data_IF_023702693412
#
_entry.id   IF_023702693412
#
_cell.length_a   1.000
_cell.length_b   1.000
_cell.length_c   1.000
_cell.angle_alpha   90.00
_cell.angle_beta   90.00
_cell.angle_gamma   90.00
#
_symmetry.space_group_name_H-M   'P 1'
#
loop_
_entity.id
_entity.type
_entity.pdbx_description
1 polymer ?
#
# COMPACT_ATOMS: atom_id res chain seq x y z
N UNK A 1 13.27 -2.02 -0.86
CA UNK A 1 13.31 -0.23 -1.16
C UNK A 1 14.22 0.48 -1.34
N UNK A 2 14.74 0.25 -2.84
CA UNK A 2 15.60 1.26 -3.64
C UNK A 2 15.67 2.29 -4.34
N UNK A 3 15.90 3.53 -4.37
CA UNK A 3 16.10 4.46 -5.09
C UNK A 3 17.34 4.90 -5.52
N UNK A 4 17.53 4.96 -6.78
CA UNK A 4 18.64 5.73 -7.57
C UNK A 4 18.64 7.23 -7.24
N UNK A 5 19.47 7.86 -6.78
CA UNK A 5 19.28 9.32 -7.12
C UNK A 5 20.34 9.75 -7.72
N UNK A 6 20.38 10.12 -9.25
CA UNK A 6 21.77 10.71 -10.19
C UNK A 6 21.33 12.17 -10.10
N UNK A 7 22.58 13.25 -9.90
CA UNK A 7 22.64 14.11 -10.18
C UNK A 7 21.66 15.12 -10.21
N UNK A 8 21.18 14.93 -11.51
CA UNK A 8 19.43 15.82 -12.28
C UNK A 8 18.37 15.75 -11.36
N UNK A 9 18.24 14.86 -10.02
CA UNK A 9 17.55 14.53 -9.33
C UNK A 9 17.56 14.94 -7.39
N UNK A 10 16.67 15.90 -7.62
CA UNK A 10 17.09 16.67 -5.89
C UNK A 10 16.52 15.44 -4.82
N UNK A 11 17.33 15.14 -3.78
CA UNK A 11 17.29 14.87 -3.03
C UNK A 11 15.89 14.78 -2.15
N UNK A 12 15.09 15.37 -2.03
CA UNK A 12 13.62 15.85 -1.44
C UNK A 12 12.61 15.16 -2.11
N UNK A 13 13.25 15.11 -3.67
CA UNK A 13 11.88 14.11 -4.67
C UNK A 13 12.43 12.64 -4.22
N UNK A 14 13.56 12.21 -4.44
CA UNK A 14 14.03 10.86 -3.96
C UNK A 14 13.12 10.12 -2.26
N UNK A 15 13.40 11.26 -1.37
CA UNK A 15 12.86 10.88 -0.46
C UNK A 15 11.08 10.78 -0.03
N UNK A 16 10.51 11.53 -1.21
CA UNK A 16 8.89 11.31 -1.19
C UNK A 16 8.88 10.58 -2.42
N UNK A 17 9.45 10.28 -3.30
CA UNK A 17 9.22 8.96 -4.27
C UNK A 17 9.24 7.53 -3.23
N UNK A 18 10.50 7.66 -2.26
CA UNK A 18 10.28 6.67 -1.30
C UNK A 18 9.16 6.30 -0.24
N UNK A 19 9.29 7.10 0.38
CA UNK A 19 7.69 7.50 1.23
C UNK A 19 6.00 7.15 0.17
N UNK A 20 6.07 7.61 -1.36
CA UNK A 20 4.75 7.03 -1.92
C UNK A 20 5.22 5.31 -2.40
N UNK A 21 6.39 5.10 -2.06
CA UNK A 21 6.55 3.58 -2.51
C UNK A 21 6.59 2.87 -1.35
N UNK A 22 7.00 2.96 -0.29
CA UNK A 22 6.61 2.55 1.18
C UNK A 22 4.96 2.37 1.51
N UNK A 23 4.20 3.56 0.92
CA UNK A 23 2.90 3.26 1.44
C UNK A 23 2.06 2.22 0.06
N UNK A 24 2.65 2.62 -1.07
CA UNK A 24 1.72 1.27 -2.16
C UNK A 24 2.60 0.42 -1.68
N UNK A 25 3.42 -0.32 -1.38
CA UNK A 25 3.59 -1.54 -0.64
C UNK A 25 3.27 -2.10 0.59
N UNK A 26 2.34 -1.02 0.84
CA UNK A 26 1.49 -1.19 2.44
C UNK A 26 2.11 -1.67 3.46
N UNK A 27 3.54 -1.88 3.73
CA UNK A 27 4.35 -2.01 4.42
C UNK A 27 3.84 -2.17 5.73
N UNK A 28 3.55 -0.77 6.05
CA UNK A 28 3.03 0.06 7.71
C UNK A 28 1.57 -0.66 7.87
N UNK A 29 0.81 -0.89 6.96
CA UNK A 29 -0.32 -1.88 6.65
C UNK A 29 -0.34 -3.06 7.40
N UNK A 30 0.91 -3.90 6.92
CA UNK A 30 0.83 -5.53 6.95
C UNK A 30 1.64 -5.09 8.24
N UNK A 31 2.74 -4.85 8.66
CA UNK A 31 3.68 -4.52 9.25
C UNK A 31 2.04 -4.73 11.38
N UNK A 32 1.40 -3.78 10.95
CA UNK A 32 0.05 -3.55 11.75
C UNK A 32 -0.73 -5.07 12.17
N UNK A 33 -0.88 -5.31 10.95
CA UNK A 33 -1.74 -6.63 10.79
C UNK A 33 -1.07 -7.84 11.14
N UNK A 34 0.36 -8.00 11.11
CA UNK A 34 1.25 -8.90 12.15
C UNK A 34 1.47 -8.87 13.24
N UNK A 35 0.85 -7.94 14.10
CA UNK A 35 1.82 -7.85 15.41
C UNK A 35 0.51 -8.60 16.39
N UNK A 36 -0.52 -9.58 15.87
CA UNK A 36 -1.20 -10.27 16.60
C UNK A 36 -1.29 -11.31 15.67
N UNK A 37 -2.05 -12.87 16.07
CA UNK A 37 -2.54 -13.90 15.55
C UNK A 37 -3.93 -13.68 14.94
N UNK A 38 -3.88 -13.36 13.74
CA UNK A 38 -5.28 -13.74 13.04
C UNK A 38 -5.85 -15.00 12.20
N UNK A 39 -7.14 -15.39 12.71
CA UNK A 39 -7.64 -16.67 12.49
C UNK A 39 -7.33 -16.85 10.83
N UNK A 40 -7.12 -18.00 10.43
CA UNK A 40 -7.18 -17.95 9.15
C UNK A 40 -8.19 -17.68 8.33
N UNK A 41 -9.80 -18.49 9.17
CA UNK A 41 -10.87 -17.55 8.86
C UNK A 41 -10.99 -16.25 8.37
N UNK A 42 -10.54 -15.54 9.48
CA UNK A 42 -10.86 -14.27 9.33
C UNK A 42 -10.31 -13.16 8.49
N UNK A 43 -8.75 -13.86 8.60
CA UNK A 43 -8.02 -13.65 7.12
C UNK A 43 -8.90 -13.52 5.66
N UNK A 44 -9.65 -14.89 5.82
CA UNK A 44 -10.22 -14.93 4.32
C UNK A 44 -11.68 -14.38 3.88
N UNK A 45 -12.46 -14.15 5.54
CA UNK A 45 -13.27 -13.03 5.49
C UNK A 45 -12.33 -11.17 5.22
N UNK A 46 -11.52 -10.83 5.76
CA UNK A 46 -11.08 -9.11 5.71
C UNK A 46 -10.47 -9.70 4.21
N UNK A 47 -9.73 -10.45 3.46
CA UNK A 47 -9.18 -9.73 1.98
C UNK A 47 -10.01 -10.12 0.88
N UNK A 48 -11.96 -11.20 1.73
CA UNK A 48 -13.14 -10.74 0.83
C UNK A 48 -13.45 -9.24 1.00
N UNK A 49 -13.34 -8.73 1.84
CA UNK A 49 -13.51 -7.47 2.48
C UNK A 49 -13.10 -6.26 1.92
N UNK A 50 -11.60 -6.61 2.02
CA UNK A 50 -10.84 -5.59 1.24
C UNK A 50 -10.91 -5.37 -0.77
N UNK A 51 -11.21 -6.58 -1.05
CA UNK A 51 -11.35 -6.73 -2.39
C UNK A 51 -12.67 -6.01 -2.81
N UNK A 52 -13.48 -6.08 -2.29
CA UNK A 52 -14.97 -5.33 -2.72
C UNK A 52 -14.47 -3.51 -2.30
N UNK A 53 -14.07 -3.42 -1.25
CA UNK A 53 -13.50 -2.41 -1.38
C UNK A 53 -13.03 -1.64 -2.32
N UNK A 54 -11.49 -2.38 -2.86
CA UNK A 54 -10.65 -1.92 -3.66
C UNK A 54 -11.57 -1.60 -5.13
N UNK A 55 -12.73 -3.11 -5.51
CA UNK A 55 -13.21 -2.54 -6.77
C UNK A 55 -13.85 -1.50 -6.66
N UNK A 56 -15.00 -1.22 -5.22
CA UNK A 56 -15.98 -0.18 -5.41
C UNK A 56 -15.15 1.02 -5.56
N UNK A 57 -13.77 1.44 -4.88
CA UNK A 57 -12.97 2.40 -5.43
C UNK A 57 -12.77 3.15 -6.79
N UNK A 58 -12.39 1.68 -7.03
CA UNK A 58 -11.24 1.52 -8.62
C UNK A 58 -12.85 2.42 -9.82
N UNK A 59 -14.13 1.87 -9.55
CA UNK A 59 -15.06 2.29 -10.25
C UNK A 59 -15.72 3.50 -9.73
N UNK A 60 -15.27 4.17 -8.69
CA UNK A 60 -15.59 5.45 -8.41
C UNK A 60 -14.53 6.56 -9.55
N UNK A 61 -13.43 5.93 -9.30
CA UNK A 61 -12.20 6.57 -10.37
C UNK A 61 -12.93 6.70 -11.49
N UNK A 62 -13.25 5.65 -12.30
CA UNK A 62 -13.93 5.53 -13.58
C UNK A 62 -14.71 6.49 -14.10
N UNK A 63 -15.52 6.73 -13.17
CA UNK A 63 -16.83 7.81 -13.28
C UNK A 63 -16.76 9.29 -13.19
N UNK A 64 -15.40 9.55 -13.17
CA UNK A 64 -15.00 10.98 -13.18
C UNK A 64 -13.78 10.86 -14.36
#
# INVERSE_FOLDING_TARGET
>A
MEIAVNGRSNLEMAIRSLRKKAQREGLIKDSRRRQAYEKPSEEKKRRKKENIARRRKARRGELF
#
